data_IF_158282947885
#
_entry.id   IF_158282947885
#
_cell.length_a   1.000
_cell.length_b   1.000
_cell.length_c   1.000
_cell.angle_alpha   90.00
_cell.angle_beta   90.00
_cell.angle_gamma   90.00
#
_symmetry.space_group_name_H-M   'P 1'
#
loop_
_entity.id
_entity.type
_entity.pdbx_description
1 polymer ?
#
# COMPACT_ATOMS: atom_id res chain seq x y z
N UNK A 1 3.89 2.48 -13.84
CA UNK A 1 3.64 2.91 -12.61
C UNK A 1 3.83 4.11 -11.65
N UNK A 2 2.44 4.62 -10.61
CA UNK A 2 2.53 5.89 -10.40
C UNK A 2 3.01 5.54 -8.60
N UNK A 3 3.43 6.27 -7.88
CA UNK A 3 4.19 6.08 -6.41
C UNK A 3 3.45 7.36 -5.12
N UNK A 4 2.63 7.52 -4.54
CA UNK A 4 2.63 8.48 -3.75
C UNK A 4 3.09 8.57 -2.39
N UNK A 5 3.42 9.62 -1.49
CA UNK A 5 3.12 9.20 -0.13
C UNK A 5 2.12 9.67 0.31
N UNK A 6 1.24 8.07 0.42
CA UNK A 6 -0.06 8.16 0.98
C UNK A 6 -0.35 6.69 1.72
N UNK A 7 0.54 6.32 2.58
CA UNK A 7 0.89 5.20 3.36
C UNK A 7 0.11 5.28 4.41
N UNK A 8 -0.02 3.91 4.89
CA UNK A 8 -0.66 3.80 6.23
C UNK A 8 0.22 4.63 7.56
N UNK A 9 0.88 4.93 7.22
CA UNK A 9 1.52 5.56 8.51
C UNK A 9 0.44 7.18 8.48
N UNK A 10 -0.16 7.45 7.76
CA UNK A 10 -1.28 8.75 7.97
C UNK A 10 -2.44 8.12 8.13
N UNK A 11 -2.80 7.10 8.52
CA UNK A 11 -3.85 6.24 8.98
C UNK A 11 -4.76 6.80 10.17
N UNK A 12 -3.68 7.97 10.92
CA UNK A 12 -3.99 7.98 12.24
C UNK A 12 -4.31 7.09 13.01
N UNK A 13 -5.64 7.05 14.19
CA UNK A 13 -6.03 5.38 14.18
C UNK A 13 -7.40 5.40 13.89
N UNK A 14 -7.55 5.17 12.17
CA UNK A 14 -7.97 4.19 11.36
C UNK A 14 -7.37 3.54 10.52
N UNK A 15 -6.80 2.43 11.28
CA UNK A 15 -5.59 1.35 10.52
C UNK A 15 -6.10 0.88 9.38
N UNK A 16 -5.51 0.60 8.03
CA UNK A 16 -6.50 0.24 7.45
C UNK A 16 -7.01 1.43 6.00
N UNK A 17 -6.97 2.57 6.72
CA UNK A 17 -7.54 3.40 5.51
C UNK A 17 -6.82 3.84 4.73
N UNK A 18 -6.46 3.71 4.53
CA UNK A 18 -5.24 4.05 3.21
C UNK A 18 -5.12 2.80 2.38
N UNK A 19 -5.40 1.49 2.90
CA UNK A 19 -5.51 0.42 1.81
C UNK A 19 -6.73 0.56 1.05
N UNK A 20 -7.93 0.72 2.34
CA UNK A 20 -9.07 0.60 1.45
C UNK A 20 -9.01 2.13 0.23
N UNK A 21 -8.26 2.98 0.93
CA UNK A 21 -8.42 4.22 -0.06
C UNK A 21 -8.00 3.96 -1.71
N UNK A 22 -6.84 2.73 -1.68
CA UNK A 22 -6.02 2.50 -2.50
C UNK A 22 -7.04 1.38 -3.17
N UNK A 23 -7.67 0.46 -2.73
CA UNK A 23 -8.49 -0.07 -3.40
C UNK A 23 -9.95 0.16 -4.04
N UNK A 24 -10.28 1.31 -3.28
CA UNK A 24 -11.25 1.75 -3.94
C UNK A 24 -11.39 2.68 -4.91
N UNK A 25 -9.74 3.23 -5.52
CA UNK A 25 -9.49 3.90 -6.86
C UNK A 25 -10.16 3.36 -8.05
N UNK A 26 -10.32 1.74 -7.72
CA UNK A 26 -10.70 1.05 -8.75
C UNK A 26 -12.33 0.60 -8.65
N UNK A 27 -13.39 0.92 -7.92
CA UNK A 27 -14.60 1.14 -7.52
C UNK A 27 -15.24 1.79 -8.67
N UNK A 28 -14.77 2.33 -9.86
CA UNK A 28 -15.50 2.78 -10.71
C UNK A 28 -14.68 4.28 -10.83
N UNK A 29 -14.78 5.00 -12.45
CA UNK A 29 -14.05 6.05 -12.29
C UNK A 29 -16.11 7.15 -12.69
N UNK A 30 -15.43 8.64 -12.99
CA UNK A 30 -16.31 9.82 -13.84
C UNK A 30 -16.85 9.32 -15.32
N UNK A 31 -15.84 8.03 -15.62
CA UNK A 31 -16.17 7.91 -16.98
C UNK A 31 -16.67 6.26 -17.68
N UNK A 32 -15.99 5.53 -17.02
CA UNK A 32 -16.03 4.09 -16.46
C UNK A 32 -17.06 3.37 -14.77
N UNK A 33 -17.73 2.67 -15.17
CA UNK A 33 -18.18 1.77 -14.29
C UNK A 33 -17.13 1.05 -13.90
N UNK A 34 -17.15 0.47 -12.43
CA UNK A 34 -16.36 -0.50 -12.29
C UNK A 34 -15.93 -2.21 -13.21
N UNK A 35 -16.74 -2.46 -13.58
CA UNK A 35 -17.19 -3.48 -14.54
C UNK A 35 -16.97 -3.17 -16.12
N UNK A 36 -17.23 -2.01 -16.22
CA UNK A 36 -16.73 -1.70 -17.79
C UNK A 36 -15.15 -1.29 -17.73
N UNK A 37 -14.76 -1.03 -16.35
CA UNK A 37 -12.86 -0.92 -16.46
C UNK A 37 -12.47 -2.01 -16.20
N UNK A 38 -13.10 -3.02 -15.54
CA UNK A 38 -12.47 -4.64 -15.76
C UNK A 38 -12.36 -4.89 -17.09
N UNK A 39 -13.85 -4.76 -17.56
CA UNK A 39 -13.69 -5.46 -19.16
C UNK A 39 -12.85 -4.91 -20.09
N UNK A 40 -12.67 -3.30 -20.12
CA UNK A 40 -11.96 -2.71 -20.91
C UNK A 40 -10.34 -3.22 -21.15
N UNK A 41 -9.81 -3.34 -19.41
CA UNK A 41 -8.77 -4.07 -19.30
C UNK A 41 -8.37 -5.23 -19.66
N UNK A 42 -9.28 -6.37 -19.51
CA UNK A 42 -9.15 -7.50 -19.61
C UNK A 42 -9.14 -8.20 -21.01
N UNK A 43 -10.08 -7.05 -22.06
CA UNK A 43 -10.11 -7.54 -23.35
C UNK A 43 -8.46 -6.75 -24.09
N UNK A 44 -8.28 -5.63 -23.95
CA UNK A 44 -6.71 -5.74 -24.39
C UNK A 44 -5.83 -6.33 -23.85
N UNK A 45 -6.09 -7.27 -22.67
CA UNK A 45 -4.83 -7.95 -21.79
C UNK A 45 -4.16 -6.91 -21.17
N UNK A 46 -4.65 -6.14 -20.50
CA UNK A 46 -3.95 -4.97 -19.74
C UNK A 46 -4.22 -5.65 -18.23
N UNK A 47 -3.37 -4.83 -17.08
CA UNK A 47 -3.70 -4.64 -15.56
C UNK A 47 -3.18 -3.36 -15.73
N UNK A 48 -4.43 -3.09 -14.39
CA UNK A 48 -3.95 -1.83 -13.47
C UNK A 48 -4.38 -2.16 -12.16
N UNK A 49 -3.27 -2.04 -11.24
CA UNK A 49 -3.55 -2.73 -9.79
C UNK A 49 -3.11 -1.52 -8.66
N UNK A 50 -3.83 -1.44 -7.83
CA UNK A 50 -3.58 -0.14 -6.80
C UNK A 50 -3.32 -0.91 -5.41
N UNK A 51 -2.07 -0.07 -5.14
CA UNK A 51 -1.89 -0.71 -3.40
C UNK A 51 -1.76 0.74 -2.72
N UNK A 52 -1.53 -0.05 -1.58
CA UNK A 52 -0.93 0.66 0.11
C UNK A 52 -0.14 0.07 0.69
N UNK A 53 1.21 0.93 1.47
CA UNK A 53 2.57 0.23 2.08
C UNK A 53 2.36 0.88 3.17
N UNK A 54 3.35 1.13 4.17
CA UNK A 54 3.79 1.64 4.79
C UNK A 54 3.35 3.14 4.62
N UNK A 55 3.96 3.17 3.97
CA UNK A 55 4.72 4.68 3.41
C UNK A 55 4.32 5.31 2.23
N UNK A 56 3.88 4.52 1.56
CA UNK A 56 3.59 4.78 0.30
C UNK A 56 2.17 4.30 -0.59
N UNK A 57 1.26 4.78 -1.31
CA UNK A 57 0.32 4.36 -1.77
C UNK A 57 0.71 4.53 -3.37
N UNK A 58 -0.03 3.57 -4.33
CA UNK A 58 0.06 3.93 -5.78
C UNK A 58 -0.59 3.21 -6.71
N UNK A 59 -0.32 3.19 -8.19
CA UNK A 59 -0.68 2.20 -8.67
C UNK A 59 0.27 1.63 -9.95
N UNK A 60 0.69 0.76 -10.24
CA UNK A 60 0.83 0.14 -11.39
C UNK A 60 0.02 -0.66 -12.67
N UNK A 61 0.69 -0.27 -13.52
CA UNK A 61 0.20 -0.62 -14.97
C UNK A 61 0.90 -1.32 -15.70
N UNK A 62 0.30 -2.53 -16.17
CA UNK A 62 1.13 -3.50 -17.64
C UNK A 62 0.33 -3.42 -18.82
N UNK A 63 0.71 -3.42 -19.65
CA UNK A 63 -0.18 -2.90 -21.01
C UNK A 63 1.17 -3.15 -22.74
N UNK A 64 0.49 -3.84 -23.27
CA UNK A 64 1.57 -3.86 -24.42
C UNK A 64 1.51 -2.35 -25.31
N UNK A 65 2.33 -2.00 -25.77
CA UNK A 65 2.51 -0.91 -26.33
C UNK A 65 1.95 -0.17 -27.51
N UNK A 66 1.22 -1.13 -28.04
CA UNK A 66 -0.14 -0.52 -28.65
C UNK A 66 -1.24 0.04 -27.96
N UNK A 67 -1.17 -0.47 -27.15
CA UNK A 67 -2.86 -0.42 -26.29
C UNK A 67 -2.25 1.16 -24.81
N UNK A 68 -0.84 1.39 -25.26
CA UNK A 68 -0.66 2.87 -24.17
C UNK A 68 -1.51 3.81 -24.08
N UNK A 69 -1.93 4.57 -25.11
CA UNK A 69 -2.63 5.28 -25.40
C UNK A 69 -4.11 5.25 -24.18
N UNK A 70 -4.44 4.20 -24.56
CA UNK A 70 -5.57 3.85 -23.66
C UNK A 70 -5.38 3.38 -22.55
N UNK A 71 -4.56 2.62 -22.25
CA UNK A 71 -4.10 2.51 -20.87
C UNK A 71 -3.77 3.78 -19.75
N UNK A 72 -3.09 4.40 -20.21
CA UNK A 72 -3.00 5.80 -20.06
C UNK A 72 -3.79 6.55 -19.83
N UNK A 73 -4.71 6.63 -20.29
CA UNK A 73 -6.09 6.99 -19.97
C UNK A 73 -6.94 6.44 -18.88
N UNK A 74 -6.85 5.19 -19.05
CA UNK A 74 -7.38 4.44 -17.73
C UNK A 74 -6.97 4.84 -16.47
N UNK A 75 -5.38 4.78 -16.25
CA UNK A 75 -4.42 5.49 -15.80
C UNK A 75 -4.99 6.56 -14.48
N UNK A 76 -5.10 7.52 -15.72
CA UNK A 76 -5.12 8.85 -15.23
C UNK A 76 -6.62 9.11 -14.82
N UNK A 77 -7.68 8.35 -15.37
CA UNK A 77 -9.07 8.50 -14.89
C UNK A 77 -9.27 7.49 -13.49
N UNK A 78 -8.43 6.74 -13.04
CA UNK A 78 -8.27 5.45 -12.00
C UNK A 78 -8.16 6.99 -10.71
N UNK A 79 -6.84 7.38 -11.30
CA UNK A 79 -6.46 8.27 -10.12
C UNK A 79 -6.54 9.46 -9.98
N UNK A 80 -7.05 10.09 -10.80
CA UNK A 80 -7.73 11.55 -10.69
C UNK A 80 -9.33 11.80 -10.29
N UNK A 81 -10.10 10.55 -11.07
CA UNK A 81 -11.42 11.12 -11.05
C UNK A 81 -11.69 9.90 -10.66
N UNK A 82 -11.68 9.26 -9.12
CA UNK A 82 -12.23 8.15 -8.68
C UNK A 82 -14.01 8.33 -7.70
N UNK A 83 -14.80 7.70 -8.33
CA UNK A 83 -16.31 7.97 -7.31
C UNK A 83 -16.37 7.44 -6.00
N UNK A 84 -15.94 6.27 -5.86
CA UNK A 84 -15.87 5.74 -4.83
C UNK A 84 -17.23 5.18 -4.51
N UNK A 85 -17.68 4.15 -5.19
CA UNK A 85 -18.75 4.24 -5.27
C UNK A 85 -19.24 3.22 -3.87
N UNK A 86 -20.23 3.81 -3.06
CA UNK A 86 -20.77 3.60 -2.15
C UNK A 86 -20.49 1.99 -2.06
N UNK A 87 -21.40 1.53 -2.89
CA UNK A 87 -21.76 0.14 -2.78
C UNK A 87 -20.53 -0.86 -2.96
N UNK A 88 -19.71 -0.89 -3.59
CA UNK A 88 -18.65 -1.03 -4.63
C UNK A 88 -17.47 -1.55 -3.05
N UNK A 89 -17.77 -0.01 -2.34
CA UNK A 89 -16.92 0.28 -0.68
C UNK A 89 -17.46 -0.71 0.16
N UNK A 90 -18.54 -1.04 0.08
CA UNK A 90 -19.23 -2.03 1.32
C UNK A 90 -18.95 -3.04 1.27
N UNK A 91 -18.95 -3.63 -0.10
CA UNK A 91 -18.61 -5.02 -0.27
C UNK A 91 -17.13 -5.14 -0.38
N UNK A 92 -15.97 -4.40 -0.50
CA UNK A 92 -14.36 -4.32 -0.14
C UNK A 92 -14.15 -4.79 1.00
N UNK A 93 -15.03 -3.55 1.74
CA UNK A 93 -14.81 -3.79 3.21
C UNK A 93 -15.04 -4.82 3.98
N UNK A 94 -16.40 -5.57 3.70
CA UNK A 94 -16.91 -6.88 3.61
C UNK A 94 -15.36 -7.58 3.80
N UNK A 95 -15.16 -8.17 2.69
CA UNK A 95 -14.13 -8.57 2.17
C UNK A 95 -12.56 -8.45 2.70
N UNK A 96 -12.35 -7.43 3.35
CA UNK A 96 -11.01 -6.85 4.03
C UNK A 96 -11.80 -7.14 5.75
N UNK A 97 -12.64 -7.53 6.40
CA UNK A 97 -13.04 -7.87 7.68
C UNK A 97 -12.96 -9.33 7.49
N UNK A 98 -13.25 -10.19 6.23
CA UNK A 98 -13.60 -11.78 6.09
C UNK A 98 -11.91 -12.05 6.22
N UNK A 99 -10.88 -11.14 5.20
CA UNK A 99 -9.71 -11.48 5.07
C UNK A 99 -8.80 -11.76 5.92
N UNK A 100 -9.32 -10.82 6.85
CA UNK A 100 -8.63 -10.00 8.24
C UNK A 100 -8.75 -11.36 9.76
N UNK A 101 -10.20 -11.56 9.15
CA UNK A 101 -10.30 -12.71 10.31
C UNK A 101 -9.66 -14.16 9.87
N UNK A 102 -9.96 -14.49 8.65
CA UNK A 102 -8.98 -15.44 7.69
C UNK A 102 -7.69 -15.68 8.04
N UNK A 103 -6.78 -14.41 7.76
CA UNK A 103 -5.38 -14.34 8.43
C UNK A 103 -4.88 -14.68 9.64
N UNK A 104 -5.83 -14.86 10.39
CA UNK A 104 -5.67 -15.74 11.89
C UNK A 104 -5.60 -16.54 12.05
N UNK A 105 -6.00 -17.55 11.16
CA UNK A 105 -6.21 -18.93 10.87
C UNK A 105 -4.42 -19.37 10.72
N UNK A 106 -3.56 -18.48 10.13
CA UNK A 106 -2.46 -18.86 10.25
C UNK A 106 -1.19 -18.00 10.42
N UNK A 107 -0.43 -18.47 11.50
CA UNK A 107 0.32 -17.80 12.10
C UNK A 107 1.41 -16.91 11.73
N UNK A 108 1.92 -17.43 10.21
CA UNK A 108 2.84 -16.71 9.38
C UNK A 108 1.96 -15.67 8.70
N UNK A 109 0.57 -15.51 8.63
CA UNK A 109 0.13 -14.04 7.71
C UNK A 109 -0.02 -13.10 8.71
N UNK A 110 0.39 -13.20 10.33
CA UNK A 110 -0.29 -12.45 11.29
C UNK A 110 0.73 -11.69 12.18
N UNK A 111 2.18 -12.72 12.21
CA UNK A 111 3.52 -12.20 13.11
C UNK A 111 3.65 -11.00 12.17
N UNK A 112 3.95 -10.47 11.36
CA UNK A 112 4.60 -9.71 10.86
C UNK A 112 3.80 -7.63 11.64
N UNK A 113 2.55 -8.38 11.69
CA UNK A 113 1.54 -7.28 12.55
C UNK A 113 1.92 -7.51 14.05
N UNK A 114 1.81 -8.22 14.65
CA UNK A 114 2.29 -8.62 16.17
C UNK A 114 3.27 -8.46 16.03
N UNK A 115 4.68 -8.32 15.14
CA UNK A 115 6.06 -8.53 15.95
C UNK A 115 6.63 -6.99 15.32
N UNK A 116 5.75 -6.24 14.33
CA UNK A 116 5.68 -4.58 14.08
C UNK A 116 5.50 -3.81 15.19
N UNK A 117 4.01 -4.59 15.72
CA UNK A 117 3.39 -4.11 16.88
C UNK A 117 3.92 -3.37 18.16
N UNK A 118 4.61 -4.81 18.10
CA UNK A 118 5.98 -4.98 19.56
C UNK A 118 7.15 -3.89 19.28
N UNK A 119 7.71 -4.07 18.04
CA UNK A 119 9.17 -3.05 17.92
C UNK A 119 8.87 -1.92 18.08
N UNK A 120 7.79 -1.31 17.22
CA UNK A 120 7.94 -0.06 16.99
C UNK A 120 6.44 0.67 17.85
N UNK A 121 5.94 -0.05 18.89
CA UNK A 121 5.22 0.24 19.85
C UNK A 121 5.03 1.80 20.40
N UNK A 122 4.03 2.75 19.43
CA UNK A 122 3.29 4.10 20.09
C UNK A 122 4.21 5.23 18.26
N UNK A 123 4.87 4.18 17.40
CA UNK A 123 5.38 4.56 16.23
C UNK A 123 4.40 4.25 15.00
N UNK A 124 4.15 5.18 14.45
CA UNK A 124 3.54 5.12 13.19
C UNK A 124 3.36 3.92 12.38
N UNK A 125 5.18 2.96 12.48
CA UNK A 125 5.53 1.81 12.10
C UNK A 125 4.75 0.54 12.64
N UNK A 126 4.25 0.83 13.88
CA UNK A 126 3.51 0.09 14.30
C UNK A 126 1.86 -0.48 13.51
N UNK A 127 1.44 0.79 12.90
CA UNK A 127 0.27 0.79 11.90
C UNK A 127 0.29 -0.52 11.09
N UNK A 128 -0.65 -1.41 11.18
CA UNK A 128 -0.93 -2.59 10.01
C UNK A 128 -1.73 -2.07 9.20
N UNK A 129 -0.89 -2.04 7.88
CA UNK A 129 -1.08 -1.66 7.12
C UNK A 129 -2.74 -2.13 6.43
N UNK A 130 -3.00 -3.61 5.95
CA UNK A 130 -4.33 -3.89 6.13
C UNK A 130 -5.36 -3.67 7.12
N UNK A 131 -5.11 -2.92 8.32
CA UNK A 131 -5.88 -2.67 9.44
C UNK A 131 -6.03 -3.28 10.34
N UNK A 132 -6.91 -3.46 11.26
CA UNK A 132 -7.65 -4.15 11.85
C UNK A 132 -9.47 -4.34 11.84
N UNK A 133 -9.68 -5.81 12.55
CA UNK A 133 -11.27 -5.73 12.38
C UNK A 133 -12.10 -4.59 13.25
N UNK A 134 -11.55 -4.16 14.26
CA UNK A 134 -12.43 -2.96 14.86
C UNK A 134 -12.01 -1.66 14.26
N UNK A 135 -10.82 -1.35 13.35
CA UNK A 135 -10.91 -0.43 12.70
C UNK A 135 -11.37 -0.21 11.42
N UNK A 136 -11.30 -1.05 10.77
CA UNK A 136 -11.64 -1.44 9.08
C UNK A 136 -13.52 -1.27 8.98
N UNK A 137 -13.90 -1.80 10.19
CA UNK A 137 -15.63 -2.08 10.54
C UNK A 137 -15.92 -0.73 10.63
N UNK A 138 -15.45 0.12 11.14
CA UNK A 138 -15.44 1.71 11.26
C UNK A 138 -15.62 2.32 9.95
N UNK A 139 -14.61 2.29 9.16
CA UNK A 139 -14.22 3.35 8.22
C UNK A 139 -15.84 3.65 7.52
N UNK A 140 -15.93 4.61 6.93
CA UNK A 140 -17.09 4.94 5.61
C UNK A 140 -16.24 5.54 4.42
N UNK A 141 -16.71 5.84 3.19
CA UNK A 141 -16.72 6.42 2.19
C UNK A 141 -16.10 7.49 2.13
N UNK A 142 -16.66 8.12 3.17
CA UNK A 142 -16.76 9.75 3.63
C UNK A 142 -14.88 9.89 4.16
N UNK A 143 -14.43 8.87 5.05
CA UNK A 143 -13.19 8.76 5.31
C UNK A 143 -12.11 8.51 3.94
N UNK A 144 -12.18 7.93 3.45
CA UNK A 144 -11.90 7.51 1.80
C UNK A 144 -11.66 8.90 1.24
N UNK A 145 -12.74 9.47 1.16
CA UNK A 145 -12.54 10.84 0.41
C UNK A 145 -12.23 11.59 0.92
N UNK A 146 -11.80 11.77 1.90
CA UNK A 146 -10.96 12.99 2.89
C UNK A 146 -9.79 12.06 2.97
N UNK A 147 -8.77 10.99 3.14
CA UNK A 147 -7.97 10.65 2.85
C UNK A 147 -7.65 11.02 1.34
N UNK A 148 -8.34 10.76 0.50
CA UNK A 148 -7.99 10.60 -1.07
C UNK A 148 -7.30 12.53 -0.80
N UNK A 149 -8.40 13.27 -0.86
CA UNK A 149 -8.46 14.35 -0.81
C UNK A 149 -6.98 15.35 -0.09
N UNK A 150 -6.83 14.57 0.63
CA UNK A 150 -5.04 14.93 1.45
C UNK A 150 -4.07 14.43 1.23
N UNK A 151 -4.28 13.21 0.40
CA UNK A 151 -2.47 12.74 0.04
C UNK A 151 -2.47 12.40 -1.27
N UNK A 152 -3.31 12.25 -2.21
CA UNK A 152 -3.71 11.85 -3.74
C UNK A 152 -3.38 12.99 -4.84
N UNK A 153 -2.06 13.56 -4.12
CA UNK A 153 -1.66 14.99 -4.73
C UNK A 153 -0.42 14.90 -5.75
N UNK A 154 -0.10 15.55 -6.62
CA UNK A 154 1.10 15.52 -7.07
C UNK A 154 2.41 15.98 -6.20
N UNK A 155 1.99 16.29 -5.27
CA UNK A 155 3.12 16.84 -4.37
C UNK A 155 4.22 15.85 -3.66
N UNK A 156 5.08 15.43 -3.90
CA UNK A 156 6.29 14.44 -3.84
C UNK A 156 5.75 12.35 -4.64
N UNK A 157 4.75 13.15 -5.31
CA UNK A 157 4.50 11.88 -6.29
C UNK A 157 5.98 11.55 -7.49
N UNK A 158 6.02 10.21 -7.97
CA UNK A 158 6.77 9.86 -8.94
C UNK A 158 6.33 9.15 -9.93
N UNK A 159 6.23 9.31 -10.54
CA UNK A 159 5.73 8.08 -11.81
C UNK A 159 7.25 7.66 -13.14
N UNK A 160 7.51 6.07 -12.72
CA UNK A 160 7.78 5.83 -13.69
C UNK A 160 6.99 4.40 -14.68
N UNK A 161 8.01 4.78 -15.48
CA UNK A 161 7.66 4.15 -16.70
C UNK A 161 8.61 3.57 -17.52
N UNK A 162 8.62 2.01 -17.66
CA UNK A 162 9.94 0.95 -18.54
C UNK A 162 8.90 0.52 -19.97
N UNK A 163 9.67 0.21 -20.87
CA UNK A 163 9.12 -0.81 -22.02
C UNK A 163 9.66 0.10 -23.05
N UNK A 164 9.29 0.00 -24.47
CA UNK A 164 9.84 0.15 -25.75
C UNK A 164 8.79 1.48 -26.25
N UNK A 165 9.54 2.66 -26.41
CA UNK A 165 9.05 4.04 -26.44
C UNK A 165 9.97 5.21 -26.63
N UNK A 166 9.40 6.50 -27.05
CA UNK A 166 10.60 7.27 -27.54
C UNK A 166 10.59 8.01 -25.90
N UNK A 167 11.89 8.06 -25.22
CA UNK A 167 11.33 8.51 -23.91
C UNK A 167 10.91 10.70 -23.91
N UNK A 168 11.30 11.12 -24.94
CA UNK A 168 10.76 12.46 -25.37
C UNK A 168 8.83 12.51 -25.48
N UNK A 169 8.81 11.45 -26.33
CA UNK A 169 7.44 11.16 -26.46
C UNK A 169 6.54 10.95 -25.65
N UNK A 170 7.43 10.13 -24.44
CA UNK A 170 6.67 9.86 -23.51
C UNK A 170 6.31 10.74 -22.22
N UNK A 171 7.39 11.89 -22.27
CA UNK A 171 7.67 12.43 -21.15
C UNK A 171 6.38 13.57 -21.88
N UNK A 172 6.41 13.81 -22.81
CA UNK A 172 5.47 15.00 -23.19
C UNK A 172 3.81 14.42 -23.27
N UNK A 173 3.90 13.16 -23.33
CA UNK A 173 2.30 12.27 -22.83
C UNK A 173 2.19 12.27 -21.51
N UNK A 174 2.80 12.01 -20.75
CA UNK A 174 2.81 12.05 -19.15
C UNK A 174 2.90 13.74 -18.93
N UNK A 175 3.59 14.82 -19.38
CA UNK A 175 2.93 16.26 -18.93
C UNK A 175 1.65 16.21 -19.57
N UNK A 176 1.38 16.27 -20.27
CA UNK A 176 -0.08 16.27 -21.13
C UNK A 176 -1.42 15.88 -20.24
N UNK A 177 -0.99 14.45 -20.06
CA UNK A 177 -2.52 13.41 -19.09
C UNK A 177 -2.15 14.11 -17.53
N UNK A 178 -1.27 14.74 -16.81
CA UNK A 178 -1.55 14.96 -15.10
C UNK A 178 -1.04 16.62 -15.02
N UNK A 179 -1.69 17.28 -16.46
CA UNK A 179 -1.19 18.89 -16.43
C UNK A 179 -2.00 19.29 -15.31
N UNK A 180 -3.41 19.01 -15.03
CA UNK A 180 -4.64 19.75 -14.49
C UNK A 180 -4.60 18.70 -13.08
N UNK A 181 -3.63 17.78 -12.79
CA UNK A 181 -3.66 17.44 -10.94
C UNK A 181 -2.93 18.63 -10.31
N UNK A 182 -4.18 18.63 -9.82
CA UNK A 182 -4.02 19.70 -8.81
C UNK A 182 -3.59 19.48 -7.68
N UNK A 183 -2.00 20.48 -7.28
CA UNK A 183 -1.32 20.43 -6.38
C UNK A 183 -1.91 21.21 -4.51
N UNK A 184 -1.50 20.61 -3.68
CA UNK A 184 -1.80 20.87 -2.13
C UNK A 184 -0.77 21.39 -1.52
N UNK A 185 -0.90 20.89 0.07
CA UNK A 185 0.40 20.77 0.70
C UNK A 185 1.21 19.45 0.71
N UNK A 186 2.11 19.52 0.64
CA UNK A 186 2.83 18.20 0.98
C UNK A 186 2.56 17.45 2.10
N UNK A 187 2.22 16.24 2.69
CA UNK A 187 1.93 15.76 3.40
C UNK A 187 3.17 15.40 4.46
N UNK A 188 3.29 15.63 5.87
CA UNK A 188 3.93 16.08 6.65
C UNK A 188 4.38 14.72 7.36
N UNK A 189 5.91 14.55 7.02
CA UNK A 189 7.01 13.28 7.66
C UNK A 189 6.07 13.26 9.19
N UNK A 190 5.91 12.25 9.04
CA UNK A 190 4.80 11.59 9.91
C UNK A 190 5.94 10.36 10.99
N UNK A 191 6.86 9.82 9.93
CA UNK A 191 7.40 8.90 10.17
C UNK A 191 9.11 9.45 10.80
N UNK A 192 9.54 10.79 10.47
CA UNK A 192 10.95 11.34 11.48
C UNK A 192 10.99 11.34 13.18
N UNK A 193 9.46 10.59 13.08
CA UNK A 193 9.83 9.89 14.84
C UNK A 193 10.84 9.18 15.74
N UNK A 194 11.70 9.86 16.61
CA UNK A 194 12.59 8.32 17.09
C UNK A 194 11.82 7.51 17.07
N UNK A 195 12.44 5.76 17.04
CA UNK A 195 11.60 4.71 17.54
C UNK A 195 12.83 4.46 19.06
N UNK A 196 11.77 4.15 19.59
CA UNK A 196 12.32 4.49 20.98
C UNK A 196 13.00 2.78 21.06
N UNK A 197 14.02 2.42 21.15
CA UNK A 197 15.11 1.26 21.73
C UNK A 197 14.27 0.33 22.36
N UNK A 198 14.11 -0.88 22.68
CA UNK A 198 14.10 -1.90 23.77
C UNK A 198 14.90 -1.59 24.81
N UNK A 199 14.74 -1.35 26.02
CA UNK A 199 15.60 -1.41 26.95
C UNK A 199 15.97 -2.90 27.41
N UNK A 200 16.15 -3.91 26.96
CA UNK A 200 15.92 -5.16 27.29
C UNK A 200 15.44 -5.98 26.16
N UNK A 201 15.76 -7.51 26.43
CA UNK A 201 15.21 -8.25 25.61
C UNK A 201 13.20 -8.48 26.02
N UNK A 202 12.63 -8.42 24.73
CA UNK A 202 11.27 -8.56 25.02
C UNK A 202 10.54 -9.71 24.53
N UNK A 203 9.35 -10.07 25.06
CA UNK A 203 8.66 -11.71 24.42
C UNK A 203 7.55 -11.11 24.26
N UNK A 204 6.94 -11.54 23.17
CA UNK A 204 5.76 -11.76 22.74
C UNK A 204 5.00 -12.78 22.34
N UNK A 205 4.65 -13.70 23.05
CA UNK A 205 3.84 -14.96 22.89
C UNK A 205 2.06 -14.54 22.91
N UNK A 206 1.90 -15.13 21.56
CA UNK A 206 0.66 -15.31 21.12
C UNK A 206 -0.13 -16.60 20.97
N UNK A 207 -1.02 -16.69 21.78
CA UNK A 207 -1.39 -18.35 21.71
C UNK A 207 -2.42 -18.35 20.66
N UNK A 208 -2.51 -20.06 19.87
CA UNK A 208 -3.40 -20.23 19.02
C UNK A 208 -3.30 -21.53 19.60
N UNK A 209 -4.47 -22.42 19.99
CA UNK A 209 -4.42 -23.67 20.43
C UNK A 209 -4.59 -24.73 19.64
N UNK A 210 -5.36 -24.41 18.35
CA UNK A 210 -5.13 -25.94 17.35
C UNK A 210 -3.54 -25.29 16.62
N UNK A 211 -2.91 -24.37 17.14
CA UNK A 211 -1.61 -24.24 16.49
C UNK A 211 -0.87 -25.44 16.43
N UNK A 212 -0.16 -25.98 15.34
CA UNK A 212 0.83 -27.79 15.14
C UNK A 212 2.26 -27.24 15.17
N UNK A 213 2.35 -26.16 14.86
CA UNK A 213 3.64 -25.39 14.34
C UNK A 213 3.57 -23.97 15.15
N UNK A 214 5.15 -24.05 15.79
CA UNK A 214 5.38 -22.57 16.17
C UNK A 214 5.74 -21.82 15.05
N UNK A 215 5.23 -20.57 15.09
CA UNK A 215 6.36 -19.10 13.79
C UNK A 215 6.75 -18.30 15.04
N UNK A 216 7.87 -18.05 14.80
CA UNK A 216 8.12 -16.99 15.63
C UNK A 216 9.17 -16.02 14.86
N UNK A 217 9.22 -14.64 15.02
CA UNK A 217 10.25 -14.22 14.75
C UNK A 217 11.47 -13.47 15.96
N UNK A 218 13.07 -13.41 15.64
CA UNK A 218 13.82 -12.84 16.67
C UNK A 218 14.51 -11.50 16.29
N UNK A 219 14.43 -10.60 16.39
CA UNK A 219 15.31 -9.37 15.65
C UNK A 219 15.48 -8.00 16.30
N UNK A 220 15.39 -7.58 16.26
CA UNK A 220 15.35 -5.73 16.42
C UNK A 220 15.48 -4.49 15.58
N UNK A 221 15.55 -3.58 15.86
CA UNK A 221 15.81 -2.43 15.36
C UNK A 221 16.89 -2.23 14.00
N UNK A 222 16.52 -1.89 13.05
CA UNK A 222 17.64 -2.51 12.36
C UNK A 222 18.05 -1.13 11.50
N UNK A 223 18.81 -0.56 10.42
CA UNK A 223 19.51 0.60 9.87
C UNK A 223 18.85 1.06 8.95
N UNK A 224 18.96 2.47 8.85
CA UNK A 224 18.39 2.95 7.72
C UNK A 224 18.74 3.05 6.24
N UNK A 225 17.52 2.75 5.48
CA UNK A 225 18.59 2.11 3.99
C UNK A 225 19.28 3.11 3.15
N UNK A 226 19.78 4.09 3.72
CA UNK A 226 20.94 5.12 3.27
C UNK A 226 22.22 4.87 4.06
N UNK A 227 21.83 4.09 5.53
CA UNK A 227 23.23 3.68 6.27
C UNK A 227 24.70 2.94 4.80
N UNK A 228 25.59 3.34 5.16
CA UNK A 228 26.57 2.78 4.31
C UNK A 228 26.99 1.01 4.21
N UNK A 229 26.23 0.46 5.78
CA UNK A 229 26.40 -0.82 6.13
C UNK A 229 25.56 -1.55 5.16
N UNK A 230 23.89 -0.99 5.15
CA UNK A 230 22.86 -1.63 4.52
C UNK A 230 23.20 -2.84 3.86
N UNK A 231 23.99 -2.77 2.82
CA UNK A 231 24.00 -3.63 1.65
C UNK A 231 24.62 -5.46 2.92
N UNK A 232 25.54 -4.78 3.90
CA UNK A 232 25.88 -5.77 4.52
C UNK A 232 25.22 -6.51 5.54
N UNK A 233 24.61 -5.61 6.45
CA UNK A 233 23.10 -6.35 7.30
C UNK A 233 22.31 -6.82 6.15
N UNK A 234 21.67 -6.57 4.91
CA UNK A 234 20.98 -7.32 4.08
C UNK A 234 21.29 -8.83 4.20
N UNK A 235 23.38 -9.02 3.70
CA UNK A 235 23.48 -10.17 3.38
C UNK A 235 23.76 -10.91 4.69
N UNK A 236 24.06 -10.28 5.84
CA UNK A 236 23.67 -11.35 7.14
C UNK A 236 22.64 -11.67 7.59
N UNK A 237 21.89 -10.99 7.25
CA UNK A 237 20.35 -10.91 7.85
C UNK A 237 20.08 -12.34 6.69
N UNK A 238 20.26 -12.38 5.54
CA UNK A 238 19.45 -13.72 4.12
C UNK A 238 20.33 -14.60 4.82
N UNK A 239 21.86 -14.87 5.71
CA UNK A 239 22.06 -15.87 6.00
C UNK A 239 21.65 -16.13 7.06
N UNK A 240 21.46 -15.74 8.34
CA UNK A 240 20.83 -15.94 9.56
C UNK A 240 19.54 -16.31 9.45
N UNK A 241 18.60 -15.76 8.77
CA UNK A 241 17.36 -16.14 8.60
C UNK A 241 16.22 -15.73 7.56
N UNK A 242 16.86 -14.96 6.67
CA UNK A 242 16.42 -14.79 5.62
C UNK A 242 15.36 -15.60 4.10
N UNK A 243 16.14 -16.95 4.15
CA UNK A 243 15.85 -17.68 2.96
C UNK A 243 15.60 -19.15 3.66
N UNK A 244 14.88 -20.23 3.12
CA UNK A 244 14.61 -21.41 3.22
C UNK A 244 16.21 -22.66 3.58
N UNK A 245 17.33 -22.47 3.33
CA UNK A 245 18.01 -22.84 3.46
C UNK A 245 18.95 -22.04 4.15
N UNK A 246 18.47 -20.77 5.25
CA UNK A 246 19.13 -19.79 6.15
C UNK A 246 19.87 -20.97 7.20
N UNK A 247 20.69 -20.82 8.22
CA UNK A 247 21.35 -20.80 9.40
C UNK A 247 20.53 -21.17 10.63
#
# INVERSE_FOLDING_TARGET
SVILPAGAIYDGQQYGLASLTATALKHGTKNMSKAQLEEELDFIGASVNTYASKESAGLSAKFATKDADKVLNIVKDVLLNPVFDAKEFEKEKQRTLVGLEQAKESPRSVIDDYYSGMLYAGHVYANPVSGRSSTVGKISVDDVKKFYKSFYMPNGAAIAVVGDFKTGDMKAKLTSLFSNWAKGTAPTDVANKPISNPTGAQVLLVNKDDARETTFYIGGPGIKRSNPDFVAVEVINTILGGRFTSW
#
